data_IF_557069301555
#
_entry.id   IF_557069301555
#
_cell.length_a   1.000
_cell.length_b   1.000
_cell.length_c   1.000
_cell.angle_alpha   90.00
_cell.angle_beta   90.00
_cell.angle_gamma   90.00
#
_symmetry.space_group_name_H-M   'P 1'
#
loop_
_entity.id
_entity.type
_entity.pdbx_description
1 polymer ?
#
# COMPACT_ATOMS: atom_id res chain seq x y z
N UNK A 1 33.36 23.59 43.79
CA UNK A 1 32.49 23.95 44.25
C UNK A 1 31.03 23.43 44.58
N UNK A 2 30.35 22.01 45.30
CA UNK A 2 29.01 22.01 45.06
C UNK A 2 28.78 20.76 44.03
N UNK A 3 28.52 19.75 43.67
CA UNK A 3 28.36 18.75 44.16
C UNK A 3 26.42 19.16 44.29
N UNK A 4 25.88 17.93 43.38
CA UNK A 4 24.97 17.25 43.13
C UNK A 4 24.33 15.66 42.94
N UNK A 5 24.94 15.09 44.02
CA UNK A 5 24.65 13.89 43.68
C UNK A 5 23.40 13.80 43.76
N UNK A 6 22.11 12.67 43.55
CA UNK A 6 21.51 11.73 44.47
C UNK A 6 20.21 10.85 43.53
N UNK A 7 21.04 9.87 43.82
CA UNK A 7 20.22 8.31 43.77
C UNK A 7 20.14 7.93 42.33
N UNK A 8 20.54 6.79 42.04
CA UNK A 8 20.01 5.35 41.40
C UNK A 8 19.53 4.77 42.39
N UNK A 9 17.87 4.07 41.83
CA UNK A 9 16.83 3.35 42.76
C UNK A 9 16.72 2.20 41.44
N UNK A 10 17.47 1.37 41.85
CA UNK A 10 17.33 -0.54 41.18
C UNK A 10 16.49 -1.18 42.41
N UNK A 11 15.33 -1.51 41.41
CA UNK A 11 14.44 -2.04 42.26
C UNK A 11 14.54 -3.77 41.51
N UNK A 12 15.17 -4.06 41.61
CA UNK A 12 15.20 -5.30 41.55
C UNK A 12 14.28 -6.65 41.37
N UNK A 13 13.12 -7.07 40.82
CA UNK A 13 12.20 -7.97 41.17
C UNK A 13 12.85 -9.22 40.40
N UNK A 14 13.01 -10.36 41.07
CA UNK A 14 13.22 -11.60 40.82
C UNK A 14 12.02 -12.49 40.67
N UNK A 15 11.43 -13.36 40.15
CA UNK A 15 11.04 -14.38 39.98
C UNK A 15 9.76 -14.44 38.63
N UNK A 16 9.89 -15.60 37.96
CA UNK A 16 10.14 -17.04 38.04
C UNK A 16 9.95 -17.64 37.08
N UNK A 17 10.65 -18.94 36.46
CA UNK A 17 10.64 -19.79 35.43
C UNK A 17 9.43 -20.36 35.48
N UNK A 18 8.36 -20.63 34.16
CA UNK A 18 7.55 -21.81 34.17
C UNK A 18 7.93 -21.97 32.61
N UNK A 19 8.93 -23.23 32.40
CA UNK A 19 9.41 -23.97 31.14
C UNK A 19 8.24 -24.99 31.02
N UNK A 20 7.22 -25.27 30.43
CA UNK A 20 6.68 -25.76 29.92
C UNK A 20 6.90 -26.91 28.35
N UNK A 21 8.21 -28.15 28.40
CA UNK A 21 7.92 -28.77 27.61
C UNK A 21 7.03 -29.76 27.68
N UNK A 22 6.34 -29.51 26.16
CA UNK A 22 5.30 -30.75 25.85
C UNK A 22 6.46 -31.78 24.84
N UNK A 23 6.42 -32.80 26.06
CA UNK A 23 7.02 -34.15 25.08
C UNK A 23 6.10 -35.18 24.78
N UNK A 24 6.03 -35.81 23.48
CA UNK A 24 5.64 -37.00 23.28
C UNK A 24 4.37 -37.17 22.82
N UNK A 25 3.81 -37.71 21.55
CA UNK A 25 3.40 -38.66 21.19
C UNK A 25 3.88 -39.53 19.56
N UNK A 26 4.80 -40.59 19.95
CA UNK A 26 5.27 -41.13 18.48
C UNK A 26 4.98 -42.94 19.04
N UNK A 27 3.67 -43.29 17.73
CA UNK A 27 3.16 -44.64 17.10
C UNK A 27 2.97 -44.11 16.11
N UNK A 28 3.50 -44.92 14.90
CA UNK A 28 3.57 -46.05 14.70
C UNK A 28 2.56 -47.47 14.55
N UNK A 29 2.94 -48.06 13.03
CA UNK A 29 1.94 -49.04 12.94
C UNK A 29 0.43 -48.94 12.21
N UNK A 30 0.19 -48.94 10.84
CA UNK A 30 0.88 -50.03 10.16
C UNK A 30 -0.20 -51.06 9.25
N UNK A 31 -0.52 -50.67 8.29
CA UNK A 31 -0.99 -51.96 7.50
C UNK A 31 -2.00 -53.02 8.03
N UNK A 32 -3.75 -52.43 6.98
CA UNK A 32 -3.79 -54.08 6.82
C UNK A 32 -5.34 -53.97 5.78
N UNK A 33 -4.93 -54.09 4.44
CA UNK A 33 -5.81 -54.43 3.54
C UNK A 33 -7.20 -54.95 3.41
N UNK A 34 -8.46 -53.71 2.96
CA UNK A 34 -9.57 -54.65 2.77
C UNK A 34 -10.11 -54.16 1.43
N UNK A 35 -9.35 -55.18 0.35
CA UNK A 35 -10.32 -54.86 -1.12
C UNK A 35 -11.43 -54.96 -0.98
N UNK A 36 -12.73 -54.72 -1.75
CA UNK A 36 -13.96 -55.26 -2.83
C UNK A 36 -15.23 -54.35 -2.37
N UNK A 37 -15.81 -53.82 -2.80
CA UNK A 37 -16.45 -53.86 -3.68
C UNK A 37 -17.29 -52.29 -4.11
N UNK A 38 -17.27 -52.37 -5.44
CA UNK A 38 -17.72 -51.45 -6.19
C UNK A 38 -19.27 -51.33 -6.56
N UNK A 39 -19.74 -50.40 -6.43
CA UNK A 39 -21.15 -50.16 -6.97
C UNK A 39 -21.46 -48.50 -7.49
N UNK A 40 -21.83 -48.50 -8.70
CA UNK A 40 -21.97 -47.12 -9.25
C UNK A 40 -22.75 -46.08 -8.83
N UNK A 41 -22.55 -45.02 -8.75
CA UNK A 41 -23.46 -43.79 -8.61
C UNK A 41 -23.32 -42.98 -10.20
N UNK A 42 -24.00 -42.71 -10.87
CA UNK A 42 -23.60 -41.60 -11.96
C UNK A 42 -23.38 -40.19 -11.72
N UNK A 43 -23.48 -39.71 -12.78
CA UNK A 43 -22.35 -38.11 -12.50
C UNK A 43 -23.48 -37.47 -12.52
N UNK A 44 -22.71 -36.66 -11.71
CA UNK A 44 -23.14 -34.93 -10.79
C UNK A 44 -22.00 -34.32 -10.99
N UNK A 45 -21.57 -33.70 -11.87
CA UNK A 45 -21.17 -32.23 -12.12
C UNK A 45 -19.85 -31.93 -11.14
N UNK A 46 -18.84 -32.13 -11.69
CA UNK A 46 -18.02 -30.72 -11.57
C UNK A 46 -16.96 -30.56 -12.39
N UNK A 47 -17.16 -29.60 -12.86
CA UNK A 47 -16.58 -28.22 -13.48
C UNK A 47 -17.00 -27.14 -13.44
N UNK A 48 -17.56 -26.37 -12.74
CA UNK A 48 -17.74 -25.19 -12.68
C UNK A 48 -16.54 -24.48 -12.84
N UNK A 49 -16.35 -24.27 -14.10
CA UNK A 49 -15.25 -23.44 -14.92
C UNK A 49 -15.47 -22.02 -14.14
N UNK A 50 -14.80 -21.28 -13.23
CA UNK A 50 -14.63 -19.86 -13.30
C UNK A 50 -14.80 -18.77 -14.63
N UNK A 51 -15.40 -18.35 -14.67
CA UNK A 51 -16.06 -17.75 -15.93
C UNK A 51 -14.57 -16.76 -16.37
N UNK A 52 -13.94 -17.30 -17.28
CA UNK A 52 -13.34 -16.70 -18.29
C UNK A 52 -14.13 -15.40 -18.63
N UNK A 53 -13.52 -14.22 -17.94
CA UNK A 53 -14.21 -12.55 -18.53
C UNK A 53 -13.51 -12.51 -19.53
N UNK A 54 -14.24 -13.17 -20.71
CA UNK A 54 -13.62 -12.91 -22.35
C UNK A 54 -13.40 -11.14 -21.95
N UNK A 55 -12.36 -10.68 -22.40
CA UNK A 55 -11.90 -9.59 -22.94
C UNK A 55 -12.98 -8.77 -24.06
N UNK A 56 -14.05 -7.93 -24.49
CA UNK A 56 -14.48 -7.33 -24.94
C UNK A 56 -13.59 -5.94 -24.68
N UNK A 57 -13.76 -5.35 -26.35
CA UNK A 57 -12.76 -4.01 -26.30
C UNK A 57 -12.90 -2.91 -25.67
N UNK A 58 -11.68 -2.25 -24.82
CA UNK A 58 -11.50 -0.90 -24.36
C UNK A 58 -11.96 -0.22 -25.46
N UNK A 59 -13.19 0.15 -26.07
CA UNK A 59 -13.59 1.64 -26.94
C UNK A 59 -12.80 2.71 -26.15
N UNK A 60 -12.47 3.47 -26.76
CA UNK A 60 -12.47 5.38 -26.72
C UNK A 60 -13.54 5.51 -25.93
N UNK A 61 -13.07 6.81 -24.79
CA UNK A 61 -13.91 7.74 -24.94
C UNK A 61 -13.59 8.62 -23.52
N UNK A 62 -13.11 9.71 -23.40
CA UNK A 62 -13.01 10.73 -22.25
C UNK A 62 -11.93 11.47 -22.72
N UNK A 63 -12.82 12.56 -22.98
CA UNK A 63 -11.77 13.89 -22.80
C UNK A 63 -11.40 14.31 -21.74
N UNK A 64 -10.86 14.52 -20.65
CA UNK A 64 -10.69 15.61 -19.56
C UNK A 64 -9.80 16.68 -20.69
N UNK A 65 -9.62 17.77 -19.58
CA UNK A 65 -8.77 18.74 -20.29
C UNK A 65 -7.05 18.12 -20.39
N UNK A 66 -6.32 18.33 -21.58
CA UNK A 66 -5.08 17.94 -21.73
C UNK A 66 -4.49 17.66 -20.62
N UNK A 67 -4.39 16.31 -19.89
CA UNK A 67 -2.97 15.86 -19.37
C UNK A 67 -2.39 15.96 -20.61
N UNK A 68 -0.83 16.87 -19.82
CA UNK A 68 0.04 17.06 -20.67
C UNK A 68 0.86 15.97 -21.20
N UNK A 69 0.61 15.16 -22.12
CA UNK A 69 0.88 13.66 -22.84
C UNK A 69 1.79 14.28 -22.96
N UNK A 70 3.22 13.08 -22.23
CA UNK A 70 4.61 13.79 -22.88
C UNK A 70 5.41 14.41 -21.52
N UNK A 71 4.86 14.26 -20.59
CA UNK A 71 6.01 15.20 -19.67
C UNK A 71 6.55 13.96 -19.06
N UNK A 72 8.05 14.30 -18.67
CA UNK A 72 8.75 12.72 -17.85
C UNK A 72 8.45 12.27 -17.13
N UNK A 73 7.58 13.17 -16.13
CA UNK A 73 7.15 12.62 -14.75
C UNK A 73 6.21 11.40 -15.48
N UNK A 74 5.12 11.36 -16.41
CA UNK A 74 4.32 10.44 -15.99
C UNK A 74 4.53 8.99 -16.60
N UNK A 75 5.59 9.09 -17.42
CA UNK A 75 6.77 7.72 -17.16
C UNK A 75 7.09 7.25 -16.20
N UNK A 76 7.86 8.05 -15.33
CA UNK A 76 8.23 7.70 -13.61
C UNK A 76 6.88 7.42 -13.19
N UNK A 77 5.91 7.91 -13.23
CA UNK A 77 4.88 7.73 -12.56
C UNK A 77 4.05 6.41 -12.64
N UNK A 78 4.33 6.07 -14.33
CA UNK A 78 3.80 4.75 -14.32
C UNK A 78 4.52 3.37 -14.05
N UNK A 79 6.11 3.59 -14.17
CA UNK A 79 6.86 2.79 -14.41
C UNK A 79 7.51 2.15 -12.60
N UNK A 80 6.83 3.43 -11.95
CA UNK A 80 7.39 3.22 -10.28
C UNK A 80 5.51 3.24 -9.48
N UNK A 81 4.33 2.87 -10.24
CA UNK A 81 3.24 2.03 -9.89
C UNK A 81 2.42 3.43 -9.42
N UNK A 82 2.92 4.38 -9.51
CA UNK A 82 1.86 5.49 -8.61
C UNK A 82 0.42 5.56 -9.22
N UNK A 83 0.68 5.60 -10.63
CA UNK A 83 -1.14 5.30 -11.23
C UNK A 83 -1.83 4.22 -10.72
N UNK A 84 -1.19 3.30 -10.20
CA UNK A 84 -1.99 2.22 -9.56
C UNK A 84 -2.83 2.47 -8.75
N UNK A 85 -2.54 3.63 -7.59
CA UNK A 85 -3.24 4.29 -6.50
C UNK A 85 -3.44 5.28 -6.84
N UNK A 86 -2.74 5.98 -7.62
CA UNK A 86 -3.43 7.74 -7.72
C UNK A 86 -3.95 7.68 -9.39
N UNK A 87 -5.68 7.98 -9.31
CA UNK A 87 -5.98 8.68 -10.65
C UNK A 87 -5.78 9.84 -10.59
N UNK A 88 -5.50 9.91 -12.49
CA UNK A 88 -4.99 11.19 -12.91
C UNK A 88 -6.92 11.76 -13.33
N UNK A 89 -7.29 10.83 -13.59
CA UNK A 89 -8.91 11.20 -14.03
C UNK A 89 -10.30 11.57 -13.07
N UNK A 90 -9.55 11.65 -12.09
CA UNK A 90 -10.55 12.32 -10.95
C UNK A 90 -11.43 11.20 -9.79
N UNK A 91 -10.86 10.13 -10.20
CA UNK A 91 -11.93 8.91 -9.42
C UNK A 91 -10.79 8.82 -8.21
N UNK A 92 -11.32 8.78 -7.06
CA UNK A 92 -11.18 8.39 -5.75
C UNK A 92 -10.47 6.99 -5.16
N UNK A 93 -9.75 6.52 -5.26
CA UNK A 93 -9.83 4.65 -4.94
C UNK A 93 -8.11 4.78 -3.56
N UNK A 94 -7.32 3.77 -3.67
CA UNK A 94 -6.29 4.02 -2.81
C UNK A 94 -5.39 4.85 -2.10
N UNK A 95 -5.72 5.89 -3.21
CA UNK A 95 -4.65 7.16 -3.34
C UNK A 95 -5.66 8.26 -3.47
N UNK A 96 -5.94 9.12 -3.15
CA UNK A 96 -6.34 10.49 -3.79
C UNK A 96 -6.25 10.74 -5.08
N UNK A 97 -6.86 11.65 -5.96
CA UNK A 97 -6.78 11.79 -7.46
C UNK A 97 -5.92 12.48 -7.12
N UNK A 98 -5.00 13.04 -8.57
CA UNK A 98 -3.77 13.98 -8.83
C UNK A 98 -4.69 15.29 -9.16
N UNK A 99 -5.88 14.77 -10.23
CA UNK A 99 -7.10 16.06 -10.91
C UNK A 99 -6.93 17.26 -10.07
N UNK A 100 -6.94 18.63 -10.80
CA UNK A 100 -6.80 19.55 -9.72
C UNK A 100 -6.89 19.45 -8.41
N UNK A 101 -5.50 18.53 -7.70
CA UNK A 101 -5.02 18.94 -6.78
C UNK A 101 -3.88 20.13 -6.73
N UNK A 102 -2.92 19.94 -7.73
CA UNK A 102 -1.98 21.25 -7.35
C UNK A 102 -2.48 22.80 -7.17
N UNK A 103 -2.29 23.42 -6.28
CA UNK A 103 -2.24 24.92 -6.06
C UNK A 103 -3.89 24.79 -5.36
N UNK A 104 -4.42 23.66 -4.57
CA UNK A 104 -5.88 23.79 -4.06
C UNK A 104 -5.25 23.52 -2.20
N UNK A 105 -6.45 23.50 -1.44
CA UNK A 105 -6.06 22.71 -0.29
C UNK A 105 -6.58 22.01 0.09
N UNK A 106 -5.78 20.84 1.15
CA UNK A 106 -5.93 19.26 1.05
C UNK A 106 -6.22 19.53 2.47
N UNK A 107 -7.26 18.97 2.74
CA UNK A 107 -7.80 18.77 4.42
C UNK A 107 -6.78 17.15 4.94
N UNK A 108 -6.37 17.54 5.59
CA UNK A 108 -5.56 16.62 6.56
C UNK A 108 -6.26 15.75 7.94
N UNK A 109 -5.64 14.40 8.02
CA UNK A 109 -6.75 13.53 9.14
C UNK A 109 -6.39 14.23 10.28
N UNK A 110 -4.86 14.90 10.51
CA UNK A 110 -4.88 15.53 11.89
C UNK A 110 -6.20 17.19 12.09
N UNK A 111 -6.85 17.43 10.98
CA UNK A 111 -7.65 18.38 11.15
C UNK A 111 -7.24 19.66 10.84
N UNK A 112 -6.08 19.92 10.47
CA UNK A 112 -5.39 20.86 9.73
C UNK A 112 -5.92 20.53 8.37
N UNK A 113 -5.18 22.36 7.33
CA UNK A 113 -4.73 22.06 6.43
C UNK A 113 -4.03 22.45 5.30
N UNK A 114 -3.57 22.08 4.34
CA UNK A 114 -2.26 22.18 3.57
C UNK A 114 -2.53 22.90 1.99
N UNK A 115 -1.86 23.48 1.40
CA UNK A 115 -1.82 24.14 0.35
C UNK A 115 -0.65 22.60 -0.53
N UNK A 116 -1.59 22.56 -1.03
CA UNK A 116 -0.72 21.59 -2.74
C UNK A 116 0.27 22.34 -3.54
N UNK A 117 1.22 22.87 -2.49
CA UNK A 117 2.16 23.38 -3.46
C UNK A 117 3.20 22.54 -3.79
N UNK A 118 4.07 23.24 -4.54
CA UNK A 118 5.50 22.50 -4.72
C UNK A 118 6.49 21.77 -3.55
N UNK A 119 6.80 22.33 -2.36
CA UNK A 119 6.88 21.88 -1.02
C UNK A 119 6.01 20.45 -0.60
N UNK A 120 4.67 20.88 -0.89
CA UNK A 120 3.90 19.76 -0.40
C UNK A 120 3.71 18.44 -0.89
N UNK A 121 3.94 18.81 -2.21
CA UNK A 121 3.96 17.84 -2.86
C UNK A 121 5.03 16.62 -2.85
N UNK A 122 6.69 17.60 -2.96
CA UNK A 122 7.42 17.07 -2.93
C UNK A 122 7.87 16.33 -1.81
N UNK A 123 7.40 16.64 -0.70
CA UNK A 123 6.69 16.13 0.78
C UNK A 123 6.19 14.97 0.94
N UNK A 124 5.31 14.81 0.35
CA UNK A 124 4.12 13.65 0.22
C UNK A 124 4.81 12.98 -0.82
N UNK A 125 5.53 12.88 -1.33
CA UNK A 125 5.99 11.92 -2.11
C UNK A 125 7.35 11.24 -1.43
N UNK A 126 8.23 11.94 -0.98
CA UNK A 126 9.68 11.50 -0.05
C UNK A 126 9.04 11.41 1.02
N UNK A 127 8.39 11.77 2.00
CA UNK A 127 7.49 11.37 3.58
C UNK A 127 6.24 11.59 3.69
N UNK A 128 5.72 10.24 3.05
CA UNK A 128 4.64 10.01 2.26
C UNK A 128 3.27 9.76 3.79
N UNK A 129 3.53 9.94 4.78
CA UNK A 129 3.20 10.16 5.94
C UNK A 129 3.18 11.11 6.93
N UNK A 130 4.26 12.49 6.84
CA UNK A 130 4.09 13.47 6.90
C UNK A 130 2.78 14.13 7.46
N UNK A 131 2.13 14.19 6.02
CA UNK A 131 1.25 14.92 6.28
C UNK A 131 0.01 13.88 5.61
N UNK A 132 -0.66 13.16 5.96
CA UNK A 132 -1.55 12.26 5.54
C UNK A 132 -3.00 13.09 5.24
N UNK A 133 -3.36 13.30 4.02
CA UNK A 133 -4.67 13.34 3.15
C UNK A 133 -5.83 12.70 4.03
N UNK A 134 -7.15 13.39 4.63
CA UNK A 134 -8.54 13.44 5.64
C UNK A 134 -8.94 12.03 4.23
N UNK A 135 -9.25 11.19 5.06
CA UNK A 135 -9.93 9.94 4.55
C UNK A 135 -9.10 8.80 3.86
N UNK A 136 -7.53 8.89 3.81
CA UNK A 136 -6.69 7.96 3.70
C UNK A 136 -5.87 6.87 4.79
N UNK A 137 -5.10 6.44 4.92
CA UNK A 137 -4.76 5.34 5.70
C UNK A 137 -3.47 5.79 5.59
N UNK A 138 -2.21 5.76 6.83
CA UNK A 138 -0.90 6.02 6.42
C UNK A 138 -0.37 4.39 6.13
N UNK A 139 0.68 4.63 6.06
CA UNK A 139 1.58 3.26 5.45
C UNK A 139 1.63 2.72 4.18
N UNK A 140 0.16 2.90 3.38
CA UNK A 140 0.38 2.53 2.51
C UNK A 140 0.88 3.26 1.13
N UNK A 141 1.25 4.42 0.92
CA UNK A 141 2.08 4.86 0.08
C UNK A 141 3.66 4.44 0.53
N UNK A 142 4.43 4.08 -0.38
CA UNK A 142 5.92 3.45 -0.34
C UNK A 142 6.94 4.56 0.35
N UNK A 143 7.50 4.44 1.39
CA UNK A 143 8.08 5.38 2.10
C UNK A 143 9.84 5.38 1.57
N UNK A 144 10.05 4.58 0.64
CA UNK A 144 11.09 4.33 -0.01
C UNK A 144 11.62 5.10 -1.06
N UNK A 145 10.65 5.74 -1.68
CA UNK A 145 10.49 6.95 -2.86
C UNK A 145 11.88 7.85 -2.31
N UNK A 146 11.97 8.18 -1.07
CA UNK A 146 13.23 9.38 -1.11
C UNK A 146 14.33 8.50 -1.47
N UNK A 147 14.86 7.18 -1.18
CA UNK A 147 15.53 6.39 -1.69
C UNK A 147 15.68 5.77 -3.00
N UNK A 148 15.09 5.95 -3.59
CA UNK A 148 14.82 4.81 -4.94
C UNK A 148 14.18 5.85 -5.96
N UNK A 149 13.72 6.81 -5.86
CA UNK A 149 13.86 8.23 -6.63
C UNK A 149 14.51 9.17 -6.60
N UNK A 150 15.54 9.65 -7.77
CA UNK A 150 16.58 10.58 -7.75
C UNK A 150 16.18 12.01 -7.64
N UNK A 151 16.47 12.72 -7.42
CA UNK A 151 15.61 14.63 -7.12
C UNK A 151 14.75 14.92 -7.91
N UNK A 152 15.67 14.83 -9.51
CA UNK A 152 15.37 15.47 -10.40
C UNK A 152 13.87 14.36 -11.25
N UNK A 153 13.67 12.83 -10.57
CA UNK A 153 12.85 12.25 -10.92
C UNK A 153 11.35 12.65 -10.17
N UNK A 154 11.68 13.42 -8.69
CA UNK A 154 10.85 13.52 -8.39
C UNK A 154 10.07 15.00 -8.43
N UNK A 155 11.23 16.02 -9.13
CA UNK A 155 10.69 17.15 -9.57
C UNK A 155 9.97 17.12 -10.97
N UNK A 156 10.23 16.19 -11.60
CA UNK A 156 9.61 15.84 -12.74
C UNK A 156 8.37 15.21 -12.26
N UNK A 157 7.89 14.04 -11.56
CA UNK A 157 6.79 14.05 -10.87
C UNK A 157 5.81 15.29 -10.46
N UNK A 158 6.85 16.44 -9.54
CA UNK A 158 5.59 17.40 -9.42
C UNK A 158 5.11 17.92 -10.32
N UNK A 159 5.66 18.31 -11.86
CA UNK A 159 5.60 19.00 -12.54
C UNK A 159 4.50 18.17 -13.68
N UNK A 160 4.16 16.69 -13.37
CA UNK A 160 3.54 16.29 -13.89
C UNK A 160 1.96 16.11 -13.24
N UNK A 161 1.68 15.91 -11.98
CA UNK A 161 1.46 16.07 -11.39
C UNK A 161 0.04 17.36 -10.84
N UNK A 162 1.29 18.75 -11.24
CA UNK A 162 0.71 20.31 -11.80
C UNK A 162 0.18 19.85 -12.72
N UNK A 163 0.43 19.75 -13.69
CA UNK A 163 -0.59 19.33 -14.98
C UNK A 163 -1.59 18.65 -15.65
N UNK A 164 -2.15 18.13 -14.25
CA UNK A 164 -3.20 17.07 -14.23
C UNK A 164 -4.58 18.28 -13.44
N UNK A 165 -5.31 18.65 -14.29
CA UNK A 165 -6.64 19.58 -13.70
C UNK A 165 -7.56 19.13 -13.63
#
# INVERSE_FOLDING_TARGET
>A
MKSILIATVISVVLGGILIATFSGDRGRHGQADFALAATPVGPAANATALPTKTAAPASAGGGGPAVNSGLPGQAIATKNGCTACHSTGGATGVGPTWKGLAGHDVPLADGSTAKADDAYLKESITSPNAKVVKGFAPGIMPASFSTSLKPEEIDQLVEFIKSIQ
#
